data_IF_330748078927
#
_entry.id   IF_330748078927
#
_cell.length_a   1.000
_cell.length_b   1.000
_cell.length_c   1.000
_cell.angle_alpha   90.00
_cell.angle_beta   90.00
_cell.angle_gamma   90.00
#
_symmetry.space_group_name_H-M   'P 1'
#
loop_
_entity.id
_entity.type
_entity.pdbx_description
1 polymer ?
#
# COMPACT_ATOMS: atom_id res chain seq x y z
N UNK A 1 -0.97 -31.79 12.17
CA UNK A 1 -1.62 -31.17 12.10
C UNK A 1 -3.09 -30.75 12.63
N UNK A 2 -2.77 -29.74 13.52
CA UNK A 2 -3.35 -29.66 14.66
C UNK A 2 -4.69 -28.49 13.72
N UNK A 3 -5.95 -29.36 14.27
CA UNK A 3 -7.03 -28.28 13.51
C UNK A 3 -7.36 -27.66 14.45
N UNK A 4 -6.68 -26.02 14.08
CA UNK A 4 -7.29 -25.15 14.82
C UNK A 4 -8.80 -24.18 13.96
N UNK A 5 -9.78 -24.53 15.14
CA UNK A 5 -10.92 -24.23 15.22
C UNK A 5 -10.69 -22.90 15.35
N UNK A 6 -11.32 -22.09 13.76
CA UNK A 6 -11.39 -20.99 13.82
C UNK A 6 -12.92 -20.18 14.23
N UNK A 7 -12.80 -20.25 15.47
CA UNK A 7 -13.90 -19.60 16.72
C UNK A 7 -13.53 -18.13 16.19
N UNK A 8 -14.93 -17.55 16.07
CA UNK A 8 -14.92 -16.61 15.16
C UNK A 8 -14.36 -15.49 16.33
N UNK A 9 -13.59 -14.78 15.39
CA UNK A 9 -13.10 -13.34 16.14
C UNK A 9 -14.20 -12.48 16.81
N UNK A 10 -13.76 -12.12 17.67
CA UNK A 10 -14.36 -11.62 18.97
C UNK A 10 -15.42 -9.66 18.64
N UNK A 11 -14.39 -9.40 17.65
CA UNK A 11 -15.23 -8.19 16.48
C UNK A 11 -15.91 -8.59 15.25
N UNK A 12 -17.04 -8.17 15.22
CA UNK A 12 -17.60 -7.95 13.72
C UNK A 12 -16.78 -7.51 12.56
N UNK A 13 -17.22 -8.48 11.21
CA UNK A 13 -16.23 -8.33 10.19
C UNK A 13 -16.09 -6.81 10.28
N UNK A 14 -17.03 -5.78 9.75
CA UNK A 14 -16.71 -3.99 9.53
C UNK A 14 -16.31 -3.93 10.55
N UNK A 15 -16.09 -4.02 11.95
CA UNK A 15 -15.20 -3.19 12.61
C UNK A 15 -14.36 -3.65 12.40
N UNK A 16 -13.40 -5.01 12.29
CA UNK A 16 -12.34 -5.50 12.30
C UNK A 16 -11.60 -4.29 11.14
N UNK A 17 -12.39 -4.15 9.74
CA UNK A 17 -11.76 -3.49 8.51
C UNK A 17 -11.94 -2.23 8.72
N UNK A 18 -12.81 -1.37 9.67
CA UNK A 18 -12.18 -0.10 10.11
C UNK A 18 -11.18 0.18 11.00
N UNK A 19 -10.95 -0.97 11.94
CA UNK A 19 -9.82 -1.04 12.90
C UNK A 19 -8.42 -0.84 12.23
N UNK A 20 -8.41 -1.54 11.05
CA UNK A 20 -7.73 -1.88 10.25
C UNK A 20 -6.86 -0.71 9.31
N UNK A 21 -8.43 -0.06 8.44
CA UNK A 21 -7.78 0.76 7.52
C UNK A 21 -7.68 2.32 9.07
N UNK A 22 -8.28 2.66 10.08
CA UNK A 22 -8.17 3.63 10.73
C UNK A 22 -6.56 3.52 11.32
N UNK A 23 -6.19 2.22 11.71
CA UNK A 23 -4.99 2.10 12.71
C UNK A 23 -3.94 1.11 12.64
N UNK A 24 -4.13 1.08 11.41
CA UNK A 24 -2.93 0.04 10.96
C UNK A 24 -3.04 -1.50 11.72
N UNK A 25 -4.01 -1.56 12.69
CA UNK A 25 -3.46 -2.97 13.40
C UNK A 25 -5.53 -3.77 14.10
N UNK A 26 -5.49 -5.00 14.30
CA UNK A 26 -6.81 -5.30 14.70
C UNK A 26 -6.24 -6.34 15.84
N UNK A 27 -7.00 -5.78 16.95
CA UNK A 27 -6.67 -7.08 18.38
C UNK A 27 -6.88 -8.71 18.20
N UNK A 28 -6.39 -9.19 18.25
CA UNK A 28 -6.42 -11.01 18.26
C UNK A 28 -6.18 -10.70 16.29
N UNK A 29 -5.07 -10.46 15.98
CA UNK A 29 -5.09 -10.41 14.26
C UNK A 29 -4.69 -11.86 13.70
N UNK A 30 -4.24 -12.63 14.44
CA UNK A 30 -3.83 -14.29 13.78
C UNK A 30 -5.39 -14.67 14.14
N UNK A 31 -6.56 -14.60 14.81
CA UNK A 31 -7.62 -14.96 14.35
C UNK A 31 -8.49 -14.59 13.58
N UNK A 32 -7.88 -13.67 12.96
CA UNK A 32 -8.86 -12.12 11.91
C UNK A 32 -8.85 -13.51 10.36
N UNK A 33 -10.35 -12.92 9.74
CA UNK A 33 -10.02 -13.13 8.46
C UNK A 33 -9.18 -12.97 7.51
N UNK A 34 -9.14 -13.58 6.34
CA UNK A 34 -8.18 -12.97 5.16
C UNK A 34 -8.38 -11.78 4.67
N UNK A 35 -9.45 -11.27 4.45
CA UNK A 35 -9.27 -9.53 4.35
C UNK A 35 -8.75 -8.98 5.24
N UNK A 36 -8.97 -9.07 6.83
CA UNK A 36 -8.83 -8.38 7.55
C UNK A 36 -7.28 -8.08 7.72
N UNK A 37 -6.67 -9.20 7.49
CA UNK A 37 -5.12 -10.00 7.86
C UNK A 37 -4.35 -8.62 6.38
N UNK A 38 -5.21 -8.91 5.50
CA UNK A 38 -4.25 -8.21 4.07
C UNK A 38 -4.54 -7.00 4.17
N UNK A 39 -5.48 -6.05 4.61
CA UNK A 39 -5.96 -5.02 5.24
C UNK A 39 -4.69 -4.17 6.02
N UNK A 40 -4.17 -4.92 6.91
CA UNK A 40 -3.27 -4.53 7.80
C UNK A 40 -1.64 -4.92 6.77
N UNK A 41 -1.85 -6.03 6.26
CA UNK A 41 -0.62 -6.55 6.08
C UNK A 41 0.02 -5.47 4.82
N UNK A 42 -1.00 -4.90 3.80
CA UNK A 42 -0.72 -3.75 2.81
C UNK A 42 -0.72 -2.45 3.13
N UNK A 43 -0.77 -2.01 4.51
CA UNK A 43 -0.95 -1.09 5.70
C UNK A 43 -2.20 -0.30 5.01
N UNK A 44 -3.39 -0.85 4.22
CA UNK A 44 -4.19 0.01 3.77
C UNK A 44 -4.95 1.85 4.70
N UNK A 45 -4.53 1.67 6.31
CA UNK A 45 -4.37 3.28 6.91
C UNK A 45 -3.71 3.94 6.55
N UNK A 46 -3.02 3.93 5.34
CA UNK A 46 -2.17 4.81 4.86
C UNK A 46 -2.53 5.09 3.46
N UNK A 47 -3.78 4.60 2.90
CA UNK A 47 -4.22 4.75 1.67
C UNK A 47 -4.97 6.02 1.31
N UNK A 48 -5.08 6.75 2.33
CA UNK A 48 -6.32 7.71 2.32
C UNK A 48 -5.24 8.92 1.59
N UNK A 49 -3.99 8.75 2.29
CA UNK A 49 -3.29 10.00 1.27
C UNK A 49 -3.08 10.13 0.28
N UNK A 50 -3.14 8.79 -0.69
CA UNK A 50 -3.06 8.18 -1.81
C UNK A 50 -4.47 8.24 -2.88
N UNK A 51 -5.62 8.26 -2.16
CA UNK A 51 -6.70 8.62 -2.32
C UNK A 51 -7.03 9.78 -2.02
N UNK A 52 -6.56 10.54 -1.69
CA UNK A 52 -7.08 11.96 -1.64
C UNK A 52 -6.11 12.75 -2.75
N UNK A 53 -5.09 11.95 -3.19
CA UNK A 53 -4.59 12.46 -3.65
C UNK A 53 -4.96 12.37 -5.01
N UNK A 54 -5.29 11.44 -5.28
CA UNK A 54 -5.63 10.68 -6.59
C UNK A 54 -7.08 11.73 -7.02
N UNK A 55 -7.83 11.57 -5.79
CA UNK A 55 -9.36 12.16 -5.76
C UNK A 55 -8.78 14.02 -6.37
N UNK A 56 -8.24 14.57 -6.28
CA UNK A 56 -7.50 16.21 -6.46
C UNK A 56 -7.51 15.91 -8.19
N UNK A 57 -6.67 15.22 -7.98
CA UNK A 57 -6.15 15.21 -9.47
C UNK A 57 -7.02 14.63 -10.58
N UNK A 58 -7.86 13.98 -9.86
CA UNK A 58 -9.74 13.69 -10.82
C UNK A 58 -10.53 15.24 -10.50
N UNK A 59 -10.31 15.46 -9.39
CA UNK A 59 -11.23 16.81 -9.45
C UNK A 59 -10.54 18.23 -10.41
N UNK A 60 -9.35 18.19 -10.55
CA UNK A 60 -8.66 18.90 -11.77
C UNK A 60 -8.94 18.89 -13.16
N UNK A 61 -8.99 17.47 -13.34
CA UNK A 61 -9.58 17.02 -14.60
C UNK A 61 -10.77 17.23 -14.74
N UNK A 62 -11.36 17.55 -14.24
CA UNK A 62 -13.27 17.78 -13.82
C UNK A 62 -12.81 19.40 -14.31
N UNK A 63 -12.37 20.04 -14.07
CA UNK A 63 -12.29 21.66 -14.22
C UNK A 63 -12.21 21.59 -15.72
N UNK A 64 -11.41 20.60 -16.53
CA UNK A 64 -10.77 20.69 -17.94
C UNK A 64 -11.91 20.42 -19.13
N UNK A 65 -12.39 19.71 -18.38
CA UNK A 65 -13.63 18.21 -19.41
C UNK A 65 -14.28 17.14 -18.79
N UNK A 66 -14.84 17.09 -19.13
CA UNK A 66 -16.15 16.10 -19.03
C UNK A 66 -14.73 14.50 -18.50
N UNK A 67 -15.31 13.88 -17.26
CA UNK A 67 -14.55 12.83 -16.77
C UNK A 67 -15.09 11.56 -17.06
N UNK A 68 -14.52 10.50 -17.68
CA UNK A 68 -14.64 9.15 -17.75
C UNK A 68 -14.65 8.47 -16.42
N UNK A 69 -15.44 8.43 -15.94
CA UNK A 69 -15.15 7.76 -13.90
C UNK A 69 -15.08 6.43 -14.56
N UNK A 70 -14.86 5.69 -15.30
CA UNK A 70 -14.61 4.51 -15.35
C UNK A 70 -12.41 4.94 -15.00
N UNK A 71 -11.94 5.71 -16.22
CA UNK A 71 -10.80 5.55 -16.57
C UNK A 71 -10.18 6.42 -14.95
N UNK A 72 -10.85 7.37 -14.21
CA UNK A 72 -10.89 8.05 -13.02
C UNK A 72 -10.92 6.57 -12.06
N UNK A 73 -11.41 5.62 -11.96
CA UNK A 73 -11.52 5.12 -11.16
C UNK A 73 -10.26 3.74 -11.21
N UNK A 74 -10.24 3.58 -12.51
CA UNK A 74 -8.63 2.82 -12.41
C UNK A 74 -7.29 3.83 -12.36
N UNK A 75 -7.19 5.01 -12.27
CA UNK A 75 -5.67 5.36 -12.39
C UNK A 75 -5.88 5.46 -10.47
N UNK A 76 -6.63 5.83 -9.99
CA UNK A 76 -6.87 6.05 -8.15
C UNK A 76 -6.65 4.46 -7.88
N UNK A 77 -7.13 3.32 -8.81
CA UNK A 77 -6.87 1.96 -8.18
C UNK A 77 -5.63 1.99 -8.52
N UNK A 78 -5.34 1.91 -9.28
CA UNK A 78 -3.18 2.03 -9.97
C UNK A 78 -2.99 2.63 -8.68
N UNK A 79 -2.92 3.54 -8.83
CA UNK A 79 -2.41 4.62 -7.30
C UNK A 79 -2.44 3.47 -6.29
N UNK A 80 -3.47 3.21 -5.51
CA UNK A 80 -3.96 2.34 -4.40
C UNK A 80 -2.51 0.95 -4.47
N UNK A 81 -2.76 0.49 -5.70
CA UNK A 81 -1.65 -0.79 -5.77
C UNK A 81 -0.41 -0.94 -5.78
N UNK A 82 -0.20 0.77 -6.54
CA UNK A 82 1.57 1.11 -6.59
C UNK A 82 2.01 1.21 -4.95
N UNK A 83 0.98 2.00 -4.51
CA UNK A 83 1.18 2.16 -2.79
C UNK A 83 1.31 0.79 -1.99
N UNK A 84 0.60 0.15 -2.61
CA UNK A 84 0.62 -1.40 -1.70
C UNK A 84 1.65 -1.96 -1.83
N UNK A 85 2.13 -2.16 -3.07
CA UNK A 85 3.19 -2.44 -3.58
C UNK A 85 4.84 -2.08 -2.88
N UNK A 86 4.74 -1.15 -2.59
CA UNK A 86 5.68 -0.09 -2.26
C UNK A 86 5.59 -0.20 -0.63
N UNK A 87 4.53 -0.60 -0.20
CA UNK A 87 4.53 -0.88 1.50
C UNK A 87 5.00 -2.48 1.52
N UNK A 88 4.49 -3.21 0.95
CA UNK A 88 4.62 -4.49 1.01
C UNK A 88 6.67 -4.94 0.77
N UNK A 89 6.66 -4.18 -0.09
CA UNK A 89 8.51 -4.52 -0.16
C UNK A 89 9.00 -3.57 0.70
N UNK A 90 8.95 -2.53 1.17
CA UNK A 90 9.39 -2.47 2.21
C UNK A 90 9.45 -2.92 3.63
N UNK A 91 8.54 -3.59 3.62
CA UNK A 91 8.37 -4.37 4.75
C UNK A 91 9.29 -5.38 4.88
N UNK A 92 9.52 -6.17 3.57
CA UNK A 92 9.91 -7.54 2.82
C UNK A 92 12.12 -6.80 3.20
N UNK A 93 11.92 -5.34 2.46
CA UNK A 93 13.16 -4.82 2.54
C UNK A 93 13.76 -4.48 4.26
N UNK A 94 12.63 -3.71 5.00
CA UNK A 94 13.35 -3.67 6.18
C UNK A 94 13.61 -4.38 7.19
N UNK A 95 13.20 -6.23 7.09
CA UNK A 95 13.37 -7.47 7.83
C UNK A 95 14.75 -7.82 7.59
N UNK A 96 15.16 -7.71 5.58
CA UNK A 96 16.07 -8.24 4.99
C UNK A 96 17.62 -7.31 5.37
N UNK A 97 17.17 -6.07 5.81
CA UNK A 97 18.54 -5.30 6.23
C UNK A 97 18.18 -5.04 7.69
N UNK A 98 17.72 -6.30 8.53
CA UNK A 98 18.16 -5.86 9.93
C UNK A 98 17.36 -4.57 10.37
N UNK A 99 16.84 -3.88 9.84
CA UNK A 99 15.96 -2.46 10.32
C UNK A 99 14.88 -2.58 11.28
N UNK A 100 14.25 -3.58 11.09
CA UNK A 100 12.67 -3.68 11.47
C UNK A 100 13.20 -5.26 12.71
N UNK A 101 13.15 -4.65 13.99
CA UNK A 101 13.51 -6.11 14.89
C UNK A 101 12.14 -6.08 15.92
N UNK A 102 11.96 -7.08 16.69
CA UNK A 102 10.70 -7.44 17.54
C UNK A 102 10.73 -6.13 18.67
N UNK A 103 11.32 -5.70 18.64
CA UNK A 103 11.89 -3.65 19.40
C UNK A 103 11.49 -2.84 18.79
N UNK A 104 11.49 -2.83 17.38
CA UNK A 104 11.30 -1.15 16.51
C UNK A 104 10.44 -0.86 17.22
N UNK A 105 9.78 0.65 17.08
CA UNK A 105 8.47 1.26 17.35
C UNK A 105 7.67 1.22 16.79
N UNK A 106 7.42 0.84 15.87
CA UNK A 106 6.09 0.77 14.98
C UNK A 106 5.51 -0.86 15.46
N UNK A 107 6.11 -1.92 16.50
CA UNK A 107 5.65 -2.60 17.12
C UNK A 107 5.16 -2.54 17.71
N UNK A 108 5.00 -0.97 18.60
CA UNK A 108 4.10 -0.48 19.64
C UNK A 108 2.72 -0.39 19.09
N UNK A 109 2.22 -0.22 17.92
CA UNK A 109 0.90 0.52 17.41
C UNK A 109 0.66 -0.61 16.19
N UNK A 110 1.66 -1.50 15.55
CA UNK A 110 0.94 -2.33 14.29
C UNK A 110 1.89 -3.09 14.64
N UNK A 111 1.20 -4.35 14.52
CA UNK A 111 1.43 -5.92 14.06
C UNK A 111 2.73 -6.02 12.37
N UNK A 112 3.96 -5.66 12.65
CA UNK A 112 4.57 -6.19 11.44
C UNK A 112 4.30 -7.50 10.61
N UNK A 113 3.73 -7.52 9.50
CA UNK A 113 3.57 -8.50 8.60
C UNK A 113 4.48 -10.03 8.50
N UNK A 114 6.06 -9.53 8.95
CA UNK A 114 6.74 -10.79 8.60
C UNK A 114 6.91 -11.51 10.33
N UNK A 115 7.15 -10.84 11.28
CA UNK A 115 7.53 -10.87 12.29
C UNK A 115 6.24 -11.20 13.24
N UNK A 116 5.59 -10.60 13.21
CA UNK A 116 4.26 -10.82 13.48
C UNK A 116 3.52 -12.48 12.96
N UNK A 117 4.13 -13.13 11.88
CA UNK A 117 3.64 -14.22 11.73
C UNK A 117 2.18 -14.23 10.80
N UNK A 118 2.01 -12.83 9.92
CA UNK A 118 0.97 -13.13 9.31
C UNK A 118 1.06 -13.21 7.50
N UNK A 119 2.17 -13.23 7.45
CA UNK A 119 2.31 -13.53 5.92
C UNK A 119 4.33 -13.94 6.12
N UNK A 120 4.54 -14.45 5.00
CA UNK A 120 5.91 -15.02 4.67
C UNK A 120 6.98 -13.96 4.04
N UNK A 121 8.17 -13.79 3.86
CA UNK A 121 8.88 -13.16 2.91
C UNK A 121 8.59 -12.60 1.39
N UNK A 122 8.66 -14.54 0.71
CA UNK A 122 8.02 -14.95 0.11
C UNK A 122 6.98 -14.50 -0.79
N UNK A 123 5.79 -14.70 0.33
CA UNK A 123 4.53 -14.36 0.93
C UNK A 123 4.66 -12.55 0.47
N UNK A 124 4.94 -11.76 1.03
CA UNK A 124 5.06 -10.21 0.41
C UNK A 124 5.62 -9.95 -1.07
N UNK A 125 6.81 -10.85 -1.30
CA UNK A 125 7.25 -10.45 -2.48
C UNK A 125 6.11 -11.11 -3.77
N UNK A 126 5.36 -11.85 -3.70
CA UNK A 126 4.84 -12.25 -4.80
C UNK A 126 3.40 -11.22 -4.49
N UNK A 127 3.01 -10.76 -3.74
CA UNK A 127 2.08 -9.75 -3.83
C UNK A 127 3.00 -8.75 -4.00
N UNK A 128 3.93 -8.23 -3.46
CA UNK A 128 4.36 -7.33 -4.55
C UNK A 128 4.42 -6.96 -6.12
N UNK A 129 4.90 -8.48 -6.28
CA UNK A 129 4.93 -8.99 -7.90
C UNK A 129 3.57 -8.76 -8.40
N UNK A 130 2.08 -9.33 -7.94
CA UNK A 130 1.10 -9.34 -8.50
C UNK A 130 0.27 -7.72 -8.20
N UNK A 131 0.61 -6.83 -7.24
CA UNK A 131 0.08 -5.78 -7.70
C UNK A 131 1.12 -4.58 -8.76
N UNK A 132 2.23 -5.07 -8.72
CA UNK A 132 3.19 -4.10 -9.46
C UNK A 132 2.47 -4.82 -11.23
N UNK A 133 2.41 -6.03 -11.20
CA UNK A 133 1.89 -6.72 -12.31
C UNK A 133 0.37 -6.28 -12.91
N UNK A 134 -0.57 -6.13 -11.77
CA UNK A 134 -1.82 -5.68 -12.29
C UNK A 134 -1.61 -3.47 -12.30
N UNK A 135 -0.94 -2.84 -11.94
CA UNK A 135 -0.92 -1.51 -11.63
C UNK A 135 -0.04 -1.39 -13.41
N UNK A 136 0.97 -2.41 -13.77
CA UNK A 136 1.37 -2.46 -14.80
C UNK A 136 0.21 -2.33 -16.26
N UNK A 137 -0.85 -3.54 -16.09
CA UNK A 137 -1.24 -3.47 -16.96
C UNK A 137 -2.81 -2.53 -17.01
N UNK A 138 -3.00 -1.68 -15.78
CA UNK A 138 -3.67 -0.33 -15.86
C UNK A 138 -3.23 0.86 -16.59
N UNK A 139 -1.75 0.75 -16.50
CA UNK A 139 -0.83 2.12 -16.50
C UNK A 139 -0.89 1.92 -18.25
N UNK A 140 -0.52 0.19 -18.64
CA UNK A 140 -0.81 -0.12 -20.36
C UNK A 140 -1.90 0.32 -20.62
N UNK A 141 -3.12 -0.34 -20.46
CA UNK A 141 -4.11 -0.11 -20.40
C UNK A 141 -4.40 1.48 -20.90
N UNK A 142 -4.49 2.26 -19.90
CA UNK A 142 -4.96 4.07 -19.68
C UNK A 142 -3.67 4.23 -20.42
N UNK A 143 -2.55 4.14 -20.84
CA UNK A 143 -2.06 4.61 -21.90
C UNK A 143 -2.42 4.62 -23.15
N UNK A 144 -2.89 3.80 -23.54
CA UNK A 144 -3.11 3.23 -24.98
C UNK A 144 -4.78 4.06 -25.03
N UNK A 145 -5.23 4.77 -24.15
CA UNK A 145 -6.40 5.04 -24.37
C UNK A 145 -6.48 6.60 -24.32
N UNK A 146 -5.60 7.26 -23.36
CA UNK A 146 -5.49 8.37 -22.89
C UNK A 146 -3.74 9.04 -23.32
N UNK A 147 -2.82 8.12 -23.54
CA UNK A 147 -1.84 8.78 -24.29
C UNK A 147 -0.77 8.68 -23.71
N UNK A 148 0.63 8.96 -23.77
CA UNK A 148 2.11 8.86 -23.23
C UNK A 148 2.18 9.09 -21.74
N UNK A 149 1.37 10.62 -21.33
CA UNK A 149 1.66 10.79 -20.45
C UNK A 149 1.22 10.45 -19.52
N UNK A 150 0.38 9.22 -19.50
CA UNK A 150 0.08 8.06 -18.66
C UNK A 150 1.27 7.36 -17.87
N UNK A 151 1.96 7.02 -18.87
CA UNK A 151 3.29 5.88 -18.93
C UNK A 151 4.62 6.94 -17.90
N UNK A 152 4.37 7.84 -18.66
CA UNK A 152 5.68 9.10 -18.01
C UNK A 152 5.16 9.03 -16.57
N UNK A 153 4.05 9.18 -16.12
CA UNK A 153 4.03 9.92 -14.57
C UNK A 153 4.26 8.51 -13.88
N UNK A 154 3.41 7.49 -14.40
CA UNK A 154 3.52 6.28 -13.76
C UNK A 154 5.01 5.50 -13.53
N UNK A 155 6.27 5.49 -14.19
CA UNK A 155 7.12 5.12 -14.53
C UNK A 155 8.05 6.07 -13.86
N UNK A 156 7.79 7.45 -13.86
CA UNK A 156 8.41 8.22 -13.19
C UNK A 156 8.08 7.85 -11.20
N UNK A 157 6.63 7.83 -11.26
CA UNK A 157 6.54 7.45 -9.36
C UNK A 157 7.21 6.21 -9.28
N UNK A 158 6.92 5.02 -9.87
CA UNK A 158 7.38 3.72 -10.02
C UNK A 158 9.42 4.09 -9.59
N UNK A 159 10.21 5.03 -10.01
CA UNK A 159 11.49 5.17 -10.46
C UNK A 159 11.55 5.96 -8.78
N UNK A 160 10.87 6.68 -8.55
CA UNK A 160 11.06 7.57 -7.35
C UNK A 160 10.90 6.18 -5.98
N UNK A 161 9.64 5.74 -6.40
CA UNK A 161 9.42 4.78 -5.29
C UNK A 161 10.26 3.55 -5.02
N UNK A 162 11.19 3.21 -5.91
CA UNK A 162 12.58 2.03 -6.03
C UNK A 162 13.81 2.79 -4.82
N UNK A 163 13.87 4.39 -5.19
CA UNK A 163 15.01 5.02 -4.88
C UNK A 163 14.52 5.42 -3.64
N UNK A 164 13.56 5.78 -3.11
CA UNK A 164 12.54 5.44 -1.89
C UNK A 164 13.12 4.37 -1.30
N UNK A 165 13.33 3.58 -1.25
CA UNK A 165 13.25 2.34 -0.53
C UNK A 165 14.84 2.09 -0.17
N UNK A 166 15.58 2.52 -1.36
CA UNK A 166 16.86 1.89 -1.57
C UNK A 166 18.19 3.18 -0.75
N UNK A 167 17.95 4.40 -1.34
CA UNK A 167 18.95 5.13 -1.60
C UNK A 167 18.06 6.57 -0.24
N UNK A 168 17.18 6.67 -0.73
CA UNK A 168 16.69 8.42 -0.32
C UNK A 168 16.16 7.84 1.21
N UNK A 169 15.39 6.78 2.02
CA UNK A 169 15.49 6.24 3.03
C UNK A 169 16.58 6.36 3.86
N UNK A 170 17.77 6.12 3.15
CA UNK A 170 18.88 5.92 4.07
C UNK A 170 19.71 6.83 4.42
N UNK A 171 19.75 7.83 3.30
CA UNK A 171 20.42 9.41 3.52
C UNK A 171 19.23 10.49 4.32
N UNK A 172 18.80 10.13 5.09
CA UNK A 172 17.91 11.89 5.73
C UNK A 172 16.95 12.08 4.61
N UNK A 173 16.69 11.46 3.44
CA UNK A 173 16.05 12.08 2.19
C UNK A 173 14.34 11.92 1.95
N UNK A 174 14.12 10.25 3.02
CA UNK A 174 12.82 10.23 3.16
C UNK A 174 11.69 10.94 3.34
N UNK A 175 12.07 12.16 3.84
CA UNK A 175 10.76 12.93 4.66
C UNK A 175 10.98 13.70 3.37
N UNK A 176 11.73 14.51 2.46
CA UNK A 176 11.43 15.12 1.63
C UNK A 176 10.97 13.94 -0.09
N UNK A 177 11.68 12.97 0.27
CA UNK A 177 10.85 12.77 -0.90
C UNK A 177 8.97 11.84 -0.54
N UNK A 178 8.90 11.78 0.33
CA UNK A 178 7.64 11.75 1.16
C UNK A 178 6.26 12.91 0.74
N UNK A 179 7.48 14.09 0.94
CA UNK A 179 7.02 15.52 0.77
C UNK A 179 6.37 15.55 -0.89
N UNK A 180 7.49 14.81 -1.51
CA UNK A 180 7.03 15.24 -2.65
C UNK A 180 6.06 14.04 -3.45
N UNK A 181 6.35 12.85 -3.21
CA UNK A 181 5.32 11.93 -3.41
C UNK A 181 4.00 11.73 -3.68
N UNK A 182 3.80 12.56 -1.90
CA UNK A 182 2.64 12.22 -1.28
C UNK A 182 1.77 13.56 -0.82
N UNK A 183 2.65 14.78 -0.65
CA UNK A 183 2.62 16.31 -0.23
C UNK A 183 2.97 16.14 1.24
N UNK A 184 2.22 17.24 2.26
CA UNK A 184 2.93 17.44 3.24
C UNK A 184 2.23 16.17 4.41
N UNK A 185 2.94 15.39 5.24
CA UNK A 185 2.39 14.80 6.16
C UNK A 185 2.28 15.31 7.35
N UNK A 186 1.07 15.17 7.45
CA UNK A 186 0.06 15.80 8.87
C UNK A 186 0.90 15.36 9.94
#
# INVERSE_FOLDING_TARGET
MENVNLTQHPLPMFKRWAMAINGCNVPEIDKADFITRWLVIIRACVFSMTFTSGLIGVLLAAEIGKINWFYAALSVFGLLLAHAANNVINDYADVKSGVDTEDYPRAQYSVHPILGGLTTPKGLLQSAFVFTLIDAAIMIYLTSVRGPWVIFFAVSGFLLSLGYTSILKRIGLGEITSLLVWGRPL
#
